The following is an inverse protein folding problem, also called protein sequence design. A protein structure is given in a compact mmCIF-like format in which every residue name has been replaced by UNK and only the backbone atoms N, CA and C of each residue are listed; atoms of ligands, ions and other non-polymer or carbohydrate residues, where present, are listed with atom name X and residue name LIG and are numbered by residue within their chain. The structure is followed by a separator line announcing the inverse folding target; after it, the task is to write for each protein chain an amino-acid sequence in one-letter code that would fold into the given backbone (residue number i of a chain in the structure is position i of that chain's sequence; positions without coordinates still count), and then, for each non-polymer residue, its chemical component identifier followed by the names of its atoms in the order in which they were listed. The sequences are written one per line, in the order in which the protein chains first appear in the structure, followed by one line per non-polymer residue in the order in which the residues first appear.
data_IF_477889738086
#
_entry.id   IF_477889738086
#
_cell.length_a   1.000
_cell.length_b   1.000
_cell.length_c   1.000
_cell.angle_alpha   90.00
_cell.angle_beta   90.00
_cell.angle_gamma   90.00
#
_symmetry.space_group_name_H-M   'P 1'
#
loop_
_entity.id
_entity.type
_entity.pdbx_description
1 polymer ?
#
# COMPACT_ATOMS: atom_id res chain seq x y z
N UNK A 1 13.42 -30.38 -1.75
CA UNK A 1 12.40 -30.81 -3.00
C UNK A 1 12.44 -29.35 -3.62
N UNK A 2 12.47 -28.72 -4.69
CA UNK A 2 11.80 -27.42 -5.41
C UNK A 2 10.50 -26.83 -5.40
N UNK A 3 10.20 -26.04 -5.20
CA UNK A 3 8.88 -25.36 -5.35
C UNK A 3 8.48 -24.71 -5.99
N UNK A 4 7.50 -24.99 -6.91
CA UNK A 4 7.21 -23.90 -8.02
C UNK A 4 6.30 -24.78 -9.56
N UNK A 5 5.43 -23.68 -10.39
CA UNK A 5 4.88 -24.93 -11.61
C UNK A 5 6.17 -26.18 -11.83
N UNK A 6 5.07 -27.24 -12.48
CA UNK A 6 5.65 -28.20 -12.87
C UNK A 6 7.20 -28.05 -14.13
N UNK A 7 6.47 -27.02 -15.11
CA UNK A 7 7.44 -26.54 -16.10
C UNK A 7 8.54 -25.70 -15.48
N UNK A 8 8.66 -24.88 -13.98
CA UNK A 8 9.57 -24.18 -13.80
C UNK A 8 10.66 -25.17 -13.18
N UNK A 9 10.25 -26.55 -12.55
CA UNK A 9 10.62 -27.04 -11.72
C UNK A 9 11.42 -28.37 -13.19
N UNK A 10 10.92 -28.23 -13.81
CA UNK A 10 11.63 -29.68 -15.06
C UNK A 10 12.69 -28.56 -15.64
N UNK A 11 12.67 -27.35 -16.22
CA UNK A 11 13.61 -26.22 -16.26
C UNK A 11 14.74 -26.15 -15.20
N UNK A 12 14.81 -26.20 -14.11
CA UNK A 12 15.88 -25.76 -13.23
C UNK A 12 16.84 -27.32 -13.42
N UNK A 13 15.83 -28.61 -13.35
CA UNK A 13 16.23 -30.01 -13.28
C UNK A 13 17.27 -30.19 -14.45
N UNK A 14 16.12 -29.84 -15.32
CA UNK A 14 17.15 -29.81 -16.93
C UNK A 14 18.42 -29.16 -17.02
N UNK A 15 18.76 -28.02 -16.26
CA UNK A 15 19.74 -26.94 -16.64
C UNK A 15 20.93 -27.54 -15.26
N UNK A 16 20.89 -29.08 -14.92
CA UNK A 16 22.02 -29.65 -13.62
C UNK A 16 21.45 -29.74 -12.47
N UNK A 17 20.09 -28.59 -11.96
CA UNK A 17 19.84 -28.60 -10.70
C UNK A 17 19.43 -29.98 -10.01
N UNK A 18 20.03 -31.33 -10.29
CA UNK A 18 19.33 -32.64 -9.78
C UNK A 18 20.58 -32.93 -8.79
N UNK A 19 19.85 -33.66 -7.99
CA UNK A 19 20.36 -33.90 -6.49
C UNK A 19 19.74 -34.04 -4.78
N UNK A 20 20.88 -34.54 -4.35
CA UNK A 20 20.34 -34.47 -2.55
C UNK A 20 20.84 -33.09 -2.18
N UNK A 21 20.01 -32.07 -2.08
CA UNK A 21 20.46 -30.98 -1.27
C UNK A 21 19.64 -30.36 -0.31
N UNK A 22 20.35 -29.66 0.90
CA UNK A 22 19.83 -29.67 1.79
C UNK A 22 18.61 -28.23 1.77
N UNK A 23 19.39 -26.95 0.82
CA UNK A 23 18.22 -25.92 0.31
C UNK A 23 18.01 -25.60 -0.42
N UNK A 24 16.90 -24.84 -0.59
CA UNK A 24 16.43 -24.84 -2.45
C UNK A 24 17.09 -24.02 -3.23
N UNK A 25 18.56 -23.20 -2.68
CA UNK A 25 19.19 -22.13 -3.30
C UNK A 25 20.17 -22.83 -3.90
N UNK A 26 20.40 -23.80 -3.00
CA UNK A 26 22.06 -25.13 -3.68
C UNK A 26 21.40 -25.44 -4.73
N UNK A 27 20.23 -26.09 -4.58
CA UNK A 27 19.71 -26.20 -6.23
C UNK A 27 19.85 -25.46 -7.60
N UNK A 28 19.60 -24.30 -7.32
CA UNK A 28 19.37 -23.28 -8.37
C UNK A 28 21.40 -22.79 -8.70
N UNK A 29 21.94 -22.52 -7.59
CA UNK A 29 23.65 -23.04 -8.08
C UNK A 29 24.22 -23.99 -8.59
N UNK A 30 24.10 -25.33 -8.36
CA UNK A 30 24.24 -26.40 -8.75
C UNK A 30 23.49 -26.15 -10.56
N UNK A 31 22.73 -26.02 -10.78
CA UNK A 31 22.05 -25.42 -12.22
C UNK A 31 22.54 -24.06 -12.63
N UNK A 32 24.05 -23.50 -12.03
CA UNK A 32 24.26 -22.26 -12.40
C UNK A 32 23.02 -21.11 -13.04
N UNK A 33 21.89 -21.04 -12.34
CA UNK A 33 20.95 -20.69 -12.40
C UNK A 33 20.70 -19.58 -11.26
N UNK A 34 20.18 -17.97 -11.50
CA UNK A 34 20.21 -17.22 -10.00
C UNK A 34 18.48 -17.70 -9.10
N UNK A 35 18.44 -17.90 -8.03
CA UNK A 35 17.63 -18.52 -7.38
C UNK A 35 16.32 -17.57 -7.60
N UNK A 36 15.37 -17.64 -7.96
CA UNK A 36 14.23 -17.16 -8.19
C UNK A 36 13.63 -17.93 -6.76
N UNK A 37 13.05 -16.64 -6.12
CA UNK A 37 12.07 -16.62 -5.06
C UNK A 37 10.28 -17.17 -5.19
N UNK A 38 10.26 -18.30 -4.22
CA UNK A 38 8.90 -19.27 -4.64
C UNK A 38 7.54 -18.18 -4.97
N UNK A 39 7.36 -17.06 -4.45
CA UNK A 39 6.70 -15.95 -4.93
C UNK A 39 6.79 -15.42 -6.21
N UNK A 40 7.61 -15.53 -6.80
CA UNK A 40 8.00 -15.23 -8.48
C UNK A 40 7.90 -16.51 -9.20
N UNK A 41 7.35 -18.10 -8.79
CA UNK A 41 7.32 -18.63 -10.12
C UNK A 41 6.46 -18.42 -10.86
N UNK A 42 5.03 -18.52 -10.41
CA UNK A 42 3.89 -18.51 -10.74
C UNK A 42 3.45 -17.30 -11.68
N UNK A 43 4.65 -16.60 -12.41
CA UNK A 43 3.75 -15.11 -12.76
C UNK A 43 3.38 -15.26 -14.23
N UNK A 44 4.41 -16.06 -14.78
CA UNK A 44 3.32 -16.73 -16.24
C UNK A 44 4.17 -15.83 -17.17
N UNK A 45 4.89 -15.06 -16.89
CA UNK A 45 6.37 -14.83 -17.71
C UNK A 45 7.17 -15.10 -17.60
N UNK A 46 7.95 -15.30 -19.04
CA UNK A 46 9.12 -15.66 -19.11
C UNK A 46 9.99 -15.69 -17.91
N UNK A 47 10.56 -17.19 -17.19
CA UNK A 47 11.85 -17.01 -16.19
C UNK A 47 13.06 -16.47 -16.91
N UNK A 48 13.23 -16.53 -18.74
CA UNK A 48 14.09 -15.80 -18.64
C UNK A 48 14.06 -14.67 -18.66
N UNK A 49 13.70 -13.75 -18.96
CA UNK A 49 13.31 -11.83 -18.49
C UNK A 49 13.47 -11.94 -17.23
N UNK A 50 12.66 -12.53 -16.11
CA UNK A 50 13.58 -12.59 -14.89
C UNK A 50 15.13 -12.62 -14.73
N UNK A 51 15.66 -13.87 -15.55
CA UNK A 51 17.16 -14.61 -14.96
C UNK A 51 18.29 -13.78 -15.42
N UNK A 52 17.72 -12.54 -16.43
CA UNK A 52 19.44 -12.07 -16.74
C UNK A 52 19.44 -10.58 -16.16
N UNK A 53 18.96 -9.96 -15.43
CA UNK A 53 19.08 -8.44 -14.76
C UNK A 53 18.21 -8.78 -13.49
N UNK A 54 18.05 -10.19 -12.94
CA UNK A 54 17.37 -9.92 -11.21
C UNK A 54 18.29 -11.05 -10.54
N UNK A 55 19.27 -10.41 -9.69
CA UNK A 55 19.47 -10.89 -8.84
C UNK A 55 18.10 -10.15 -7.71
N UNK A 56 17.21 -10.83 -7.29
CA UNK A 56 15.78 -10.32 -7.23
C UNK A 56 15.64 -9.45 -5.64
N UNK A 57 16.42 -8.20 -4.99
CA UNK A 57 16.66 -7.89 -3.99
C UNK A 57 14.44 -7.21 -3.92
N UNK A 58 14.25 -8.48 -3.71
CA UNK A 58 12.66 -7.77 -3.58
C UNK A 58 12.61 -7.69 -2.05
N UNK A 59 11.71 -6.72 -2.07
CA UNK A 59 11.17 -6.30 -0.83
C UNK A 59 11.19 -7.32 0.49
N UNK A 60 11.05 -6.78 1.54
CA UNK A 60 11.22 -7.67 3.16
C UNK A 60 10.40 -7.01 3.98
N UNK A 61 10.14 -7.55 4.99
CA UNK A 61 9.01 -6.87 5.87
C UNK A 61 9.93 -5.25 6.52
N UNK A 62 11.50 -5.99 6.90
CA UNK A 62 12.24 -4.60 7.42
C UNK A 62 12.72 -3.83 6.84
N UNK A 63 12.12 -4.25 5.25
CA UNK A 63 12.30 -2.67 4.53
C UNK A 63 11.53 -1.41 4.79
N UNK A 64 10.17 -1.90 5.25
CA UNK A 64 8.80 -1.06 5.68
C UNK A 64 9.12 -0.33 6.85
N UNK A 65 9.46 1.28 6.61
CA UNK A 65 9.71 1.85 7.50
C UNK A 65 9.29 2.48 8.48
N UNK A 66 8.04 2.96 8.06
CA UNK A 66 6.87 3.10 8.19
C UNK A 66 5.65 2.97 8.14
N UNK A 67 4.25 3.43 8.50
CA UNK A 67 2.75 3.57 8.43
C UNK A 67 1.92 4.48 7.77
N UNK A 68 1.32 4.73 6.37
CA UNK A 68 0.59 5.68 5.98
C UNK A 68 -0.76 5.88 5.51
N UNK A 69 -1.67 4.41 6.49
CA UNK A 69 -2.58 4.46 6.78
C UNK A 69 -3.63 3.73 8.27
N UNK A 70 -4.12 4.56 9.08
CA UNK A 70 -4.27 4.36 10.29
C UNK A 70 -5.24 5.22 10.21
N UNK A 71 -6.14 4.48 11.35
CA UNK A 71 -7.39 4.53 12.05
C UNK A 71 -7.03 4.96 13.60
N UNK A 72 -7.50 5.86 14.17
CA UNK A 72 -7.67 5.92 15.61
C UNK A 72 -9.16 6.28 16.52
N UNK A 73 -9.27 6.17 17.68
CA UNK A 73 -10.24 6.43 18.10
C UNK A 73 -11.06 8.19 18.25
N UNK A 74 -10.84 9.07 16.92
CA UNK A 74 -11.25 9.49 16.42
C UNK A 74 -12.31 9.56 15.68
N UNK A 75 -12.07 8.35 15.09
CA UNK A 75 -13.09 7.99 13.87
C UNK A 75 -13.61 6.16 14.34
N UNK A 76 -13.39 5.57 13.80
CA UNK A 76 -13.67 3.98 13.55
C UNK A 76 -12.71 3.29 14.25
N UNK A 77 -11.24 3.52 15.08
CA UNK A 77 -10.09 2.67 15.27
C UNK A 77 -10.46 2.48 16.80
N UNK A 78 -9.62 1.62 17.79
CA UNK A 78 -9.78 0.83 18.87
C UNK A 78 -8.76 1.53 19.44
N UNK A 79 -7.82 2.24 18.94
CA UNK A 79 -6.50 2.63 19.94
C UNK A 79 -6.87 4.33 20.11
N UNK A 80 -6.29 4.55 20.99
CA UNK A 80 -6.26 6.40 21.01
C UNK A 80 -4.77 7.07 19.84
N UNK A 81 -4.72 7.46 19.91
CA UNK A 81 -3.37 8.45 19.43
C UNK A 81 -2.15 8.10 19.84
N UNK A 82 -1.76 7.70 20.79
CA UNK A 82 -0.91 7.53 21.63
C UNK A 82 -0.75 5.42 21.62
N UNK A 83 -1.95 4.90 22.04
CA UNK A 83 -1.73 3.46 21.67
C UNK A 83 -1.59 3.02 20.32
N UNK A 84 -1.66 3.79 18.86
CA UNK A 84 -1.25 3.89 17.95
C UNK A 84 0.25 4.01 17.91
N UNK A 85 0.63 4.79 18.24
CA UNK A 85 2.34 5.15 18.42
C UNK A 85 2.55 4.35 19.20
N UNK A 86 2.37 3.89 20.30
CA UNK A 86 3.31 3.03 20.88
C UNK A 86 3.25 1.92 20.40
N UNK A 87 2.35 1.18 19.56
CA UNK A 87 2.64 0.32 18.79
C UNK A 87 3.14 0.28 17.49
N UNK A 88 3.56 1.71 17.02
CA UNK A 88 4.64 1.56 15.56
C UNK A 88 5.83 1.56 15.84
N UNK A 89 6.08 2.26 17.42
CA UNK A 89 7.55 1.79 17.79
C UNK A 89 7.85 0.52 18.03
N UNK A 90 7.02 -0.07 18.48
CA UNK A 90 6.88 -1.63 19.01
C UNK A 90 7.28 -2.54 17.59
N UNK A 91 6.98 -2.04 16.59
CA UNK A 91 6.84 -2.62 15.19
C UNK A 91 8.55 -2.50 14.81
N UNK A 92 8.91 -0.90 15.10
CA UNK A 92 10.21 -0.77 14.76
C UNK A 92 10.40 0.42 14.09
N UNK A 93 8.94 1.15 13.34
CA UNK A 93 8.64 2.21 12.33
C UNK A 93 9.37 3.37 13.07
N UNK A 94 10.02 4.25 11.68
CA UNK A 94 10.02 5.67 11.95
C UNK A 94 9.06 6.59 12.13
N UNK A 95 7.87 6.29 11.16
CA UNK A 95 6.74 7.45 11.07
C UNK A 95 5.36 7.03 10.95
N UNK A 96 4.59 7.47 11.51
CA UNK A 96 3.07 6.95 11.15
C UNK A 96 2.10 8.03 11.55
N UNK A 97 1.13 7.89 10.28
CA UNK A 97 0.18 8.69 9.74
C UNK A 97 -1.12 8.36 10.16
N UNK A 98 -2.02 9.45 10.81
CA UNK A 98 -2.87 8.79 11.46
C UNK A 98 -3.80 9.71 10.66
N UNK A 99 -4.25 8.67 10.24
CA UNK A 99 -5.50 9.30 8.50
C UNK A 99 -6.73 8.85 8.83
N UNK A 100 -7.31 9.19 10.38
CA UNK A 100 -8.84 9.25 10.40
C UNK A 100 -10.18 9.68 9.45
N UNK A 101 -10.96 9.02 9.35
CA UNK A 101 -12.11 9.06 7.77
C UNK A 101 -12.37 10.79 7.85
N UNK A 102 -12.70 10.98 6.95
CA UNK A 102 -13.28 12.54 6.25
C UNK A 102 -14.75 12.19 6.94
N UNK A 103 -15.87 13.42 7.01
CA UNK A 103 -16.96 13.71 7.00
C UNK A 103 -17.92 13.47 6.83
N UNK A 104 -17.99 12.23 5.18
CA UNK A 104 -19.04 11.82 4.58
C UNK A 104 -19.17 10.91 5.01
N UNK A 105 -18.04 10.12 5.75
CA UNK A 105 -17.77 8.87 5.95
C UNK A 105 -19.09 8.52 7.92
N UNK A 106 -20.21 8.70 7.79
CA UNK A 106 -20.68 9.04 9.01
C UNK A 106 -21.07 7.29 9.57
N UNK A 107 -20.99 6.50 8.79
CA UNK A 107 -21.10 5.02 9.04
C UNK A 107 -19.66 4.67 10.37
N UNK A 108 -18.66 5.62 9.71
CA UNK A 108 -17.12 5.65 10.45
C UNK A 108 -16.95 6.46 11.43
N UNK A 109 -17.50 7.20 11.84
CA UNK A 109 -17.64 8.45 12.69
C UNK A 109 -16.93 9.12 12.14
N UNK A 110 -16.67 9.67 10.94
CA UNK A 110 -15.97 10.77 9.67
C UNK A 110 -15.88 12.35 10.35
N UNK A 111 -14.60 12.78 10.73
CA UNK A 111 -14.29 14.06 11.32
C UNK A 111 -14.71 14.96 10.25
N UNK A 112 -15.63 16.25 10.85
CA UNK A 112 -15.75 17.54 10.41
C UNK A 112 -14.51 18.36 10.46
N UNK A 113 -14.11 19.34 9.67
CA UNK A 113 -12.67 20.49 9.84
C UNK A 113 -12.39 20.46 11.62
N UNK A 114 -13.16 21.12 12.28
CA UNK A 114 -13.49 21.04 13.60
C UNK A 114 -12.52 20.11 14.64
N UNK A 115 -12.85 18.71 14.09
CA UNK A 115 -12.93 17.58 14.71
C UNK A 115 -11.54 17.23 14.36
N UNK A 116 -11.08 17.30 12.79
CA UNK A 116 -9.73 17.09 12.65
C UNK A 116 -8.76 17.97 13.07
N UNK A 117 -8.92 19.30 13.01
CA UNK A 117 -8.32 19.96 13.94
C UNK A 117 -7.59 20.10 15.10
N UNK A 118 -8.84 19.32 16.14
CA UNK A 118 -8.60 18.96 17.54
C UNK A 118 -7.49 18.01 17.27
N UNK A 119 -7.72 16.81 16.80
CA UNK A 119 -7.00 15.88 16.41
C UNK A 119 -5.71 15.81 16.28
N UNK A 120 -5.12 16.77 15.56
CA UNK A 120 -3.89 17.12 15.03
C UNK A 120 -3.19 18.25 16.22
N UNK A 121 -3.96 18.75 17.07
CA UNK A 121 -3.30 19.10 18.34
C UNK A 121 -3.03 18.07 19.27
N UNK A 122 -4.01 17.14 19.06
CA UNK A 122 -3.24 16.22 19.58
C UNK A 122 -2.17 15.23 19.45
N UNK A 123 -1.59 15.12 17.92
CA UNK A 123 -1.09 14.94 17.14
C UNK A 123 0.35 15.47 17.96
N UNK A 124 0.42 16.72 17.70
CA UNK A 124 1.48 17.55 17.58
C UNK A 124 1.78 17.40 19.07
N UNK A 125 1.28 17.26 20.44
CA UNK A 125 1.38 16.99 21.88
C UNK A 125 2.04 15.59 21.80
N UNK A 126 1.39 14.67 21.20
CA UNK A 126 2.30 13.09 20.92
C UNK A 126 3.23 13.10 20.63
N UNK A 127 3.38 14.26 19.14
CA UNK A 127 4.90 14.03 18.66
C UNK A 127 6.32 14.99 19.51
N UNK A 128 5.94 15.42 20.21
CA UNK A 128 6.61 16.53 21.52
C UNK A 128 7.12 15.28 22.68
N UNK A 129 6.53 14.52 22.86
CA UNK A 129 6.99 12.85 23.90
C UNK A 129 6.89 11.58 23.34
N UNK A 130 7.70 11.40 21.81
CA UNK A 130 8.16 10.59 21.22
C UNK A 130 9.46 10.94 20.11
N UNK A 131 9.96 10.10 19.66
CA UNK A 131 11.06 9.94 18.77
C UNK A 131 10.36 9.85 17.09
N UNK A 132 9.16 9.14 17.65
CA UNK A 132 8.66 8.97 15.96
C UNK A 132 7.93 9.82 15.46
N UNK A 133 8.11 10.12 14.06
CA UNK A 133 7.52 11.10 13.20
C UNK A 133 5.55 10.51 13.62
N UNK A 134 5.37 11.56 13.79
CA UNK A 134 3.35 11.44 13.87
C UNK A 134 2.85 12.81 12.82
N UNK A 135 2.58 11.60 12.10
CA UNK A 135 2.16 12.71 10.78
C UNK A 135 0.71 12.53 10.92
N UNK A 136 0.37 14.21 10.43
CA UNK A 136 -1.52 14.67 10.07
C UNK A 136 -1.89 14.03 9.41
N UNK A 137 -2.92 13.18 8.69
CA UNK A 137 -3.36 12.79 7.52
C UNK A 137 -4.61 12.48 8.04
N UNK A 138 -5.76 12.26 6.41
CA UNK A 138 -6.80 12.00 6.95
C UNK A 138 -7.12 10.67 5.62
N UNK A 139 -8.11 9.81 5.99
CA UNK A 139 -8.77 8.88 5.03
C UNK A 139 -10.18 9.86 3.93
N UNK A 140 -9.76 10.65 3.09
CA UNK A 140 -11.00 11.15 2.52
C UNK A 140 -11.94 10.74 1.53
N UNK A 141 -12.52 11.19 1.90
CA UNK A 141 -14.29 10.65 0.73
C UNK A 141 -13.64 11.18 -0.96
N UNK A 142 -13.53 10.03 -1.69
CA UNK A 142 -13.55 10.25 -2.92
C UNK A 142 -15.58 10.57 -3.35
N UNK A 143 -15.88 12.19 -3.32
CA UNK A 143 -17.12 12.19 -3.41
C UNK A 143 -17.56 11.78 -4.95
N UNK A 144 -18.94 11.61 -5.30
CA UNK A 144 -19.52 11.24 -6.71
C UNK A 144 -18.84 11.82 -7.39
N UNK A 145 -18.62 13.68 -7.97
CA UNK A 145 -18.20 13.82 -8.55
C UNK A 145 -16.97 13.54 -9.04
N UNK A 146 -15.97 13.07 -8.06
CA UNK A 146 -14.60 12.80 -7.94
C UNK A 146 -13.90 14.03 -7.40
N UNK A 147 -14.73 15.08 -6.60
CA UNK A 147 -14.04 15.90 -5.65
C UNK A 147 -13.53 15.19 -4.56
N UNK A 148 -12.52 15.80 -3.40
CA UNK A 148 -12.47 15.34 -2.17
C UNK A 148 -13.54 15.99 -0.89
N UNK A 149 -13.76 14.97 0.11
CA UNK A 149 -14.62 15.56 1.21
C UNK A 149 -14.49 16.80 1.84
N UNK A 150 -12.58 17.11 2.23
CA UNK A 150 -12.39 18.07 2.73
C UNK A 150 -11.69 19.31 1.23
N UNK A 151 -12.34 20.78 1.63
CA UNK A 151 -11.53 21.92 0.88
C UNK A 151 -9.88 21.70 0.99
N UNK A 152 -9.37 22.64 0.02
CA UNK A 152 -8.28 22.75 0.10
C UNK A 152 -7.53 23.00 1.23
N UNK A 153 -8.47 23.96 2.18
CA UNK A 153 -7.91 25.32 3.09
C UNK A 153 -7.05 23.94 4.26
N UNK A 154 -8.38 22.74 4.12
CA UNK A 154 -8.28 21.68 5.28
C UNK A 154 -7.02 21.13 4.98
N UNK A 155 -7.24 20.49 4.04
CA UNK A 155 -6.17 19.34 3.00
C UNK A 155 -4.93 20.08 3.25
N UNK A 156 -4.53 20.93 2.96
CA UNK A 156 -2.97 21.61 3.28
C UNK A 156 -2.52 21.49 5.12
N UNK A 157 -3.56 21.81 5.36
CA UNK A 157 -3.20 21.14 6.72
C UNK A 157 -2.65 20.25 7.60
N UNK A 158 -2.85 18.83 6.74
CA UNK A 158 -2.39 17.52 6.25
C UNK A 158 -0.98 17.10 6.22
N UNK A 159 -0.23 16.50 6.54
CA UNK A 159 0.95 15.66 6.16
C UNK A 159 0.66 14.83 5.09
N UNK A 160 -0.38 13.66 5.55
CA UNK A 160 -1.04 13.05 4.28
C UNK A 160 -2.16 12.79 4.03
N UNK A 161 -2.21 13.07 2.64
CA UNK A 161 -4.04 12.95 2.38
C UNK A 161 -4.08 11.15 1.70
N UNK A 162 -4.77 10.17 2.16
CA UNK A 162 -5.20 9.21 0.97
C UNK A 162 -6.82 9.97 1.13
N UNK A 163 -7.11 9.16 -0.20
CA UNK A 163 -8.49 9.42 -0.85
C UNK A 163 -8.62 7.67 -1.18
N UNK A 164 -10.30 7.79 -0.73
CA UNK A 164 -10.65 6.19 -0.67
C UNK A 164 -12.52 6.56 -1.10
N UNK A 165 -12.70 5.53 -2.06
CA UNK A 165 -14.19 5.41 -2.22
C UNK A 165 -14.69 4.59 -1.31
N UNK A 166 -16.06 4.79 -0.38
CA UNK A 166 -16.65 4.55 0.47
C UNK A 166 -18.49 4.44 0.43
N UNK A 167 -18.63 5.26 -0.93
CA UNK A 167 -20.09 5.15 -1.22
C UNK A 167 -20.17 4.70 -2.99
N UNK A 168 -21.99 4.00 -2.70
CA UNK A 168 -22.09 4.53 -4.72
C UNK A 168 -20.78 3.33 -5.31
N UNK A 169 -20.70 2.33 -4.77
CA UNK A 169 -20.30 0.98 -5.09
C UNK A 169 -20.80 0.40 -6.51
N UNK A 170 -22.03 0.97 -7.15
CA UNK A 170 -22.87 0.32 -7.69
C UNK A 170 -22.63 1.11 -9.10
N UNK A 171 -21.87 2.27 -9.12
CA UNK A 171 -21.52 3.14 -10.37
C UNK A 171 -21.16 2.17 -11.36
N UNK A 172 -21.89 2.62 -12.96
CA UNK A 172 -20.88 1.72 -13.37
C UNK A 172 -19.59 2.13 -14.05
N UNK A 173 -18.51 0.81 -14.59
CA UNK A 173 -17.33 0.99 -14.77
C UNK A 173 -17.17 2.93 -15.63
N UNK A 174 -17.54 3.16 -16.29
CA UNK A 174 -17.14 4.71 -16.95
C UNK A 174 -17.39 5.76 -15.82
N UNK A 175 -18.07 5.69 -15.29
CA UNK A 175 -18.40 6.38 -14.11
C UNK A 175 -17.73 6.32 -12.83
N UNK A 176 -17.31 5.22 -12.41
CA UNK A 176 -16.35 4.99 -11.00
C UNK A 176 -14.72 5.17 -12.12
N UNK A 177 -14.34 5.00 -12.80
CA UNK A 177 -12.94 5.38 -13.99
C UNK A 177 -13.26 6.57 -13.70
N UNK A 178 -14.10 7.75 -14.14
CA UNK A 178 -13.87 9.03 -14.27
C UNK A 178 -14.01 9.33 -13.01
N UNK A 179 -14.80 8.93 -11.55
CA UNK A 179 -14.51 9.69 -10.32
C UNK A 179 -13.45 9.62 -10.02
N UNK A 180 -12.69 7.95 -9.50
CA UNK A 180 -11.24 8.35 -9.42
C UNK A 180 -10.35 8.63 -9.80
N UNK A 181 -10.27 8.84 -11.42
CA UNK A 181 -9.57 9.36 -11.54
C UNK A 181 -9.50 11.14 -11.49
N UNK A 182 -10.57 11.88 -11.16
CA UNK A 182 -10.79 13.17 -11.06
C UNK A 182 -10.06 13.27 -9.63
N UNK A 183 -10.38 12.35 -8.52
CA UNK A 183 -9.55 12.58 -7.77
C UNK A 183 -8.35 12.59 -7.24
N UNK A 184 -7.91 11.28 -8.34
CA UNK A 184 -6.29 11.11 -8.35
C UNK A 184 -5.63 12.42 -9.00
N UNK A 185 -6.08 12.99 -9.78
CA UNK A 185 -5.57 14.87 -10.57
C UNK A 185 -5.13 15.71 -9.50
N UNK A 186 -6.00 15.31 -8.03
CA UNK A 186 -6.11 16.05 -7.20
C UNK A 186 -4.34 17.10 -6.64
N UNK A 187 -4.26 18.15 -6.27
CA UNK A 187 -2.47 18.52 -6.21
C UNK A 187 -2.41 18.09 -5.00
N UNK A 188 -3.50 17.87 -3.95
CA UNK A 188 -2.77 17.53 -2.50
C UNK A 188 -3.59 16.40 -2.16
N UNK A 189 -3.62 15.23 -3.14
CA UNK A 189 -3.79 13.85 -3.29
C UNK A 189 -2.14 13.24 -3.23
N UNK A 190 -2.01 12.28 -1.78
CA UNK A 190 -0.62 11.88 -1.87
C UNK A 190 -1.20 10.13 -2.36
N UNK A 191 -1.73 10.04 -1.90
CA UNK A 191 -2.30 8.49 -2.56
C UNK A 191 -3.69 8.09 -2.28
N UNK A 192 -3.84 7.08 -3.07
CA UNK A 192 -5.22 6.13 -3.55
C UNK A 192 -5.22 4.60 -2.96
N UNK A 193 -6.39 5.11 -1.50
CA UNK A 193 -6.49 3.96 -0.41
C UNK A 193 -6.49 3.23 -1.62
N UNK A 194 -7.12 1.20 -1.15
CA UNK A 194 -7.89 0.06 -0.92
C UNK A 194 -8.54 0.28 -2.92
N UNK A 195 -7.78 0.74 -3.88
CA UNK A 195 -8.57 1.12 -5.05
C UNK A 195 -9.69 0.51 -5.32
N UNK A 196 -9.87 -0.90 -5.61
CA UNK A 196 -10.63 -1.81 -5.88
C UNK A 196 -12.23 -1.54 -5.27
N UNK A 197 -12.07 -1.62 -3.73
CA UNK A 197 -12.68 -1.52 -2.74
C UNK A 197 -13.43 -2.98 -2.48
N UNK A 198 -12.41 -3.40 -2.93
CA UNK A 198 -12.63 -5.21 -2.75
C UNK A 198 -12.91 -5.83 -1.13
N UNK A 199 -13.34 -6.25 -0.76
CA UNK A 199 -13.49 -7.41 0.17
C UNK A 199 -13.50 -9.09 0.18
N UNK A 200 -12.20 -9.75 0.37
CA UNK A 200 -12.28 -11.21 -0.04
C UNK A 200 -13.38 -11.73 0.57
N UNK A 201 -13.92 -12.90 -0.50
CA UNK A 201 -14.64 -13.49 0.75
C UNK A 201 -16.25 -12.93 0.70
N UNK A 202 -16.27 -11.34 0.59
CA UNK A 202 -17.58 -10.68 0.98
C UNK A 202 -18.01 -10.43 -0.40
N UNK A 203 -17.22 -9.44 -0.84
CA UNK A 203 -17.20 -8.78 -1.74
C UNK A 203 -16.63 -8.54 -2.98
N UNK A 204 -17.21 -8.60 -4.36
CA UNK A 204 -15.93 -8.42 -5.72
C UNK A 204 -15.80 -6.84 -5.06
N UNK A 205 -14.66 -6.34 -6.06
CA UNK A 205 -14.75 -4.76 -6.11
C UNK A 205 -15.56 -4.12 -7.12
N UNK A 206 -15.70 -3.12 -6.90
CA UNK A 206 -16.32 -2.33 -8.00
C UNK A 206 -15.95 -2.37 -9.56
N UNK A 207 -16.79 -2.09 -10.15
CA UNK A 207 -16.20 -1.89 -11.64
C UNK A 207 -15.49 -0.47 -11.84
N UNK A 208 -14.57 -0.81 -12.53
CA UNK A 208 -13.66 0.43 -12.56
C UNK A 208 -11.96 -0.56 -13.32
N UNK A 209 -11.89 1.23 -14.87
CA UNK A 209 -10.33 0.20 -15.47
C UNK A 209 -9.70 1.26 -14.73
N UNK A 210 -8.66 -0.03 -13.79
CA UNK A 210 -8.12 -0.01 -13.13
C UNK A 210 -6.73 0.28 -14.31
N UNK A 211 -6.23 0.03 -15.14
CA UNK A 211 -5.78 0.50 -16.33
C UNK A 211 -5.81 1.89 -16.70
N UNK A 212 -6.38 3.05 -16.53
CA UNK A 212 -6.84 3.99 -16.91
C UNK A 212 -6.64 4.62 -15.17
N UNK A 213 -7.09 4.32 -14.02
CA UNK A 213 -6.47 4.70 -12.72
C UNK A 213 -5.14 4.57 -12.50
N UNK A 214 -4.71 3.82 -12.64
CA UNK A 214 -2.56 3.65 -12.89
C UNK A 214 -2.09 4.70 -13.66
N UNK A 215 -2.68 4.86 -15.00
CA UNK A 215 -1.92 5.68 -16.00
C UNK A 215 -2.37 7.28 -15.05
N UNK A 216 -3.67 7.35 -14.55
CA UNK A 216 -3.89 8.96 -14.41
C UNK A 216 -3.02 9.21 -12.82
N UNK A 217 -2.31 7.99 -12.40
CA UNK A 217 -1.84 8.31 -10.94
C UNK A 217 -0.29 8.56 -11.16
N UNK A 218 0.44 7.99 -12.31
CA UNK A 218 1.64 8.11 -12.87
C UNK A 218 1.67 9.41 -13.27
N UNK A 219 0.51 9.86 -14.46
CA UNK A 219 0.95 11.12 -15.09
C UNK A 219 0.40 12.40 -13.75
N UNK A 220 -0.33 12.23 -12.38
CA UNK A 220 -0.41 13.06 -11.62
C UNK A 220 0.58 12.79 -9.78
N UNK A 221 1.77 12.11 -10.16
CA UNK A 221 2.72 11.06 -9.31
C UNK A 221 1.75 10.70 -7.87
N UNK A 222 0.68 10.32 -8.09
CA UNK A 222 -0.39 10.05 -6.53
C UNK A 222 0.46 8.42 -6.51
N UNK A 223 0.52 8.22 -5.32
CA UNK A 223 1.17 6.81 -4.67
C UNK A 223 -0.41 5.61 -5.05
N UNK A 224 -0.14 4.66 -5.10
CA UNK A 224 -1.22 3.21 -4.79
C UNK A 224 -0.82 2.78 -3.94
N UNK A 225 -1.81 2.07 -2.88
CA UNK A 225 -2.14 1.42 -2.16
C UNK A 225 -1.90 -0.20 -2.34
N UNK A 226 -1.25 -0.64 -1.63
CA UNK A 226 -0.96 -2.14 -1.38
C UNK A 226 -1.84 -2.46 0.15
N UNK A 227 -2.95 -2.61 0.31
CA UNK A 227 -3.54 -2.63 1.74
C UNK A 227 -3.71 -4.03 2.16
N UNK A 228 -2.88 -3.63 3.48
CA UNK A 228 -2.33 -5.15 3.77
C UNK A 228 -3.53 -5.65 4.32
N UNK A 229 -4.27 -5.42 5.30
CA UNK A 229 -5.56 -6.25 5.15
C UNK A 229 -6.25 -7.23 4.65
N UNK A 230 -6.16 -8.59 5.22
CA UNK A 230 -6.04 -10.00 5.05
C UNK A 230 -7.62 -10.03 4.23
N UNK A 231 -8.49 -9.04 4.81
CA UNK A 231 -10.09 -8.95 3.86
C UNK A 231 -9.89 -8.27 2.76
N UNK A 232 -9.00 -7.69 2.38
CA UNK A 232 -8.47 -6.50 1.24
C UNK A 232 -7.39 -6.99 0.16
N UNK A 233 -6.05 -6.97 0.69
CA UNK A 233 -5.44 -7.24 -0.19
C UNK A 233 -5.12 -6.79 -1.36
N UNK A 234 -5.45 -5.27 -1.43
CA UNK A 234 -6.16 -4.30 -2.66
C UNK A 234 -5.12 -3.11 -2.41
N UNK A 235 -4.42 -3.18 -3.56
CA UNK A 235 -4.53 -4.03 -5.01
C UNK A 235 -3.73 -5.46 -4.91
N UNK A 236 -3.75 -5.74 -6.22
CA UNK A 236 -3.50 -7.48 -6.29
C UNK A 236 -2.05 -7.19 -6.53
N UNK A 237 -1.49 -8.37 -6.50
CA UNK A 237 -0.22 -8.38 -7.28
C UNK A 237 0.20 -8.29 -8.42
N UNK A 238 -0.50 -8.40 -8.93
CA UNK A 238 -0.99 -8.19 -10.90
C UNK A 238 -0.88 -6.78 -10.86
N UNK A 239 -1.90 -6.05 -10.26
CA UNK A 239 -2.31 -4.36 -10.11
C UNK A 239 -1.05 -3.62 -9.99
N UNK A 240 -0.50 -4.32 -9.07
CA UNK A 240 1.23 -3.70 -8.41
C UNK A 240 2.18 -4.00 -9.81
N UNK A 241 2.74 -4.98 -9.93
CA UNK A 241 3.16 -5.25 -11.03
C UNK A 241 2.85 -4.02 -12.53
N UNK A 242 1.63 -3.77 -12.86
CA UNK A 242 1.39 -3.08 -13.47
C UNK A 242 1.81 -1.20 -13.43
N UNK A 243 1.48 -1.02 -11.84
CA UNK A 243 2.13 -0.26 -11.22
C UNK A 243 3.38 0.28 -11.23
N UNK A 244 3.92 -0.53 -10.95
CA UNK A 244 5.60 -0.76 -11.40
C UNK A 244 6.36 -0.29 -12.58
N UNK A 245 5.50 -1.57 -13.23
CA UNK A 245 5.85 -0.88 -14.89
C UNK A 245 5.60 0.75 -15.96
N UNK A 246 3.78 1.02 -15.15
CA UNK A 246 3.86 2.44 -15.29
C UNK A 246 4.73 4.12 -14.63
N UNK A 247 5.90 3.51 -13.84
CA UNK A 247 6.34 4.12 -12.70
C UNK A 247 5.28 4.96 -11.76
N UNK A 248 4.41 4.15 -11.33
CA UNK A 248 3.53 4.82 -9.98
C UNK A 248 4.23 4.13 -8.90
N UNK A 249 4.35 5.15 -7.87
CA UNK A 249 4.63 4.65 -6.34
C UNK A 249 3.97 3.71 -6.14
N UNK A 250 4.35 2.80 -5.12
CA UNK A 250 3.58 1.90 -4.08
C UNK A 250 3.59 2.09 -2.74
N UNK A 251 2.77 1.99 -1.90
CA UNK A 251 2.78 2.28 -0.19
C UNK A 251 1.93 0.77 0.07
N UNK A 252 2.53 0.28 1.37
CA UNK A 252 2.49 -0.92 1.37
C UNK A 252 1.73 -0.28 3.17
N UNK A 253 0.33 -0.11 3.18
CA UNK A 253 -0.24 0.47 4.14
C UNK A 253 -1.32 -1.20 5.23
N UNK A 254 -1.72 -0.65 6.33
CA UNK A 254 -2.40 -1.83 7.27
C UNK A 254 -3.72 -1.51 6.94
N UNK A 255 -3.98 -0.19 7.03
CA UNK A 255 -5.66 0.20 7.37
C UNK A 255 -5.83 -0.39 8.73
N UNK A 256 -4.73 -0.06 9.76
CA UNK A 256 -5.14 -0.42 10.95
C UNK A 256 -5.95 0.54 11.82
N UNK A 257 -7.03 -0.16 12.20
CA UNK A 257 -8.40 -0.03 13.37
C UNK A 257 -8.17 -0.03 14.52
N UNK A 258 -6.95 -0.94 15.18
CA UNK A 258 -6.08 -0.89 16.33
C UNK A 258 -4.69 -1.09 16.34
N UNK A 259 -4.23 -1.11 17.34
CA UNK A 259 -2.74 -1.54 17.71
C UNK A 259 -2.38 -3.20 17.31
N UNK A 260 -3.18 -4.13 17.45
CA UNK A 260 -2.78 -5.65 17.18
C UNK A 260 -3.22 -5.99 15.69
N UNK A 261 -3.68 -4.50 14.73
CA UNK A 261 -3.46 -4.91 13.59
C UNK A 261 -2.74 -4.76 12.53
N UNK A 262 -1.14 -4.11 12.98
CA UNK A 262 -0.31 -2.98 12.53
C UNK A 262 0.66 -4.21 12.16
N UNK A 263 1.10 -5.46 12.42
CA UNK A 263 1.59 -6.61 12.35
C UNK A 263 1.18 -7.21 11.21
N UNK A 264 -0.29 -6.93 10.28
CA UNK A 264 -0.91 -7.62 9.14
C UNK A 264 0.13 -6.72 7.90
N UNK A 265 1.20 -5.64 7.99
CA UNK A 265 1.89 -5.05 6.92
C UNK A 265 2.24 -6.63 6.28
N UNK A 266 3.17 -7.71 6.92
CA UNK A 266 3.48 -8.46 6.23
C UNK A 266 2.84 -9.34 4.90
N UNK A 267 1.16 -9.25 5.12
CA UNK A 267 0.52 -9.63 3.63
C UNK A 267 0.54 -8.68 2.64
N UNK A 268 1.13 -7.36 3.10
CA UNK A 268 1.17 -6.32 2.01
C UNK A 268 2.59 -6.52 1.66
N UNK A 269 3.49 -6.85 2.61
CA UNK A 269 4.71 -7.20 2.15
C UNK A 269 5.25 -8.68 0.84
N UNK A 270 4.03 -9.43 1.27
CA UNK A 270 3.73 -10.60 0.29
C UNK A 270 3.36 -10.49 -1.26
N UNK A 271 2.07 -9.71 -1.27
CA UNK A 271 1.69 -8.98 -2.15
C UNK A 271 2.46 -8.39 -3.03
N UNK A 272 3.27 -7.58 -2.50
CA UNK A 272 4.93 -6.74 -3.10
C UNK A 272 5.54 -7.44 -4.07
N UNK A 273 5.83 -8.68 -2.29
CA UNK A 273 6.68 -9.79 -3.38
C UNK A 273 6.70 -10.57 -4.32
N UNK A 274 5.07 -10.60 -4.47
CA UNK A 274 4.23 -11.46 -5.28
C UNK A 274 4.27 -10.63 -6.85
N UNK A 275 4.70 -8.98 -7.01
CA UNK A 275 4.41 -8.38 -7.48
C UNK A 275 5.89 -8.03 -8.42
N UNK A 276 7.01 -8.41 -7.74
CA UNK A 276 8.19 -8.47 -7.68
C UNK A 276 9.18 -7.02 -7.52
N UNK A 277 8.22 -6.72 -7.00
CA UNK A 277 8.50 -4.92 -6.05
C UNK A 277 10.07 -5.28 -5.58
N UNK A 278 10.38 -4.28 -5.61
CA UNK A 278 11.98 -3.95 -4.86
C UNK A 278 11.26 -2.45 -3.55
N UNK A 279 12.14 -2.58 -2.72
CA UNK A 279 12.11 -1.63 -1.75
C UNK A 279 12.26 -0.42 -2.54
N UNK A 280 12.93 -0.11 -3.50
CA UNK A 280 12.94 1.29 -4.29
C UNK A 280 11.86 1.51 -4.75
N UNK A 281 10.93 0.47 -4.81
CA UNK A 281 9.90 1.11 -6.39
C UNK A 281 8.32 1.40 -5.14
N UNK A 282 8.89 0.97 -3.26
CA UNK A 282 7.76 1.04 -2.27
C UNK A 282 8.35 2.47 -1.46
N UNK A 283 6.94 3.45 -2.04
CA UNK A 283 7.57 4.62 -1.02
C UNK A 283 7.98 4.68 0.93
N UNK A 284 7.16 4.15 1.15
CA UNK A 284 7.44 3.73 3.19
C UNK A 284 8.49 2.30 2.99
N UNK A 285 9.08 2.33 2.40
CA UNK A 285 10.34 1.66 2.77
C UNK A 285 11.84 2.91 2.56
N UNK A 286 11.47 4.19 2.49
CA UNK A 286 12.01 5.33 2.51
C UNK A 286 12.37 5.78 3.80
N UNK A 287 13.04 6.66 4.13
CA UNK A 287 12.70 7.66 5.25
C UNK A 287 12.04 8.62 4.75
N UNK A 288 11.57 9.43 5.36
CA UNK A 288 10.74 11.19 5.04
C UNK A 288 11.44 11.79 4.04
N UNK A 289 12.32 12.46 4.28
CA UNK A 289 13.55 13.09 4.14
C UNK A 289 13.90 12.72 1.95
N UNK A 290 13.50 11.77 1.97
CA UNK A 290 14.06 10.81 0.56
C UNK A 290 12.95 11.03 0.18
N UNK A 291 11.13 11.19 0.56
CA UNK A 291 9.97 11.14 -0.21
C UNK A 291 9.99 12.25 -1.57
N UNK A 292 9.51 12.41 -2.29
CA UNK A 292 9.03 13.09 -3.40
C UNK A 292 8.52 14.74 -2.72
N UNK A 293 9.31 15.66 -3.50
CA UNK A 293 8.99 17.28 -2.71
C UNK A 293 7.60 17.90 -3.07
N UNK A 294 6.59 16.84 -3.74
CA UNK A 294 4.97 16.87 -3.72
C UNK A 294 3.89 16.06 -2.60
N UNK A 295 5.27 15.60 -1.74
CA UNK A 295 4.81 14.74 -0.52
C UNK A 295 5.47 15.29 0.66
N UNK A 296 6.25 16.40 0.80
CA UNK A 296 7.25 16.73 1.75
C UNK A 296 6.41 17.99 2.54
N UNK A 297 6.58 17.81 4.04
CA UNK A 297 5.80 18.74 4.52
C UNK A 297 7.09 19.59 5.38
#
# INVERSE_FOLDING_TARGET
SLTGPEDHVEEVHESGGSGDFEDEKDVYEAASLPFIPPELRDSGEDTHEVNQERRVDIVDKDDVRGELHVHTNWSDGRGSVRDMVDAAEQQGYEYIALTDHSKSSGFAGGLSSDELARKNEVIETVNDETDLDVLKGSEVDILNDGSLDYDDTVLRQLDVVVASVHSQFDMDEAAMTHRVCQAVKHPLLDLLGHMTGRLLLEREGYDIDVGAVLQAAADHETAVEINSTPRRLDVSAETARRAKHLGVRVVINTDSHSPRSLPSVRYGVDQARRAGLQASDILNTKPIQDWPENMSF
#
